data_IF_880324635469
#
_entry.id   IF_880324635469
#
_cell.length_a   1.000
_cell.length_b   1.000
_cell.length_c   1.000
_cell.angle_alpha   90.00
_cell.angle_beta   90.00
_cell.angle_gamma   90.00
#
_symmetry.space_group_name_H-M   'P 1'
#
loop_
_entity.id
_entity.type
_entity.pdbx_description
1 polymer ?
#
# COMPACT_ATOMS: atom_id res chain seq x y z
N UNK A 1 18.56 -13.43 7.36
CA UNK A 1 17.99 -12.69 8.20
C UNK A 1 16.69 -12.33 7.64
N UNK A 2 15.44 -12.26 8.09
CA UNK A 2 14.09 -11.95 7.77
C UNK A 2 13.92 -10.29 8.06
N UNK A 3 13.41 -9.75 6.87
CA UNK A 3 13.03 -8.71 5.93
C UNK A 3 12.38 -8.37 5.37
N UNK A 4 11.07 -7.13 5.96
CA UNK A 4 10.27 -6.80 4.45
C UNK A 4 10.31 -5.46 4.25
N UNK A 5 9.91 -4.94 3.11
CA UNK A 5 10.60 -3.56 3.04
C UNK A 5 8.96 -2.97 2.40
N UNK A 6 8.86 -1.62 2.15
CA UNK A 6 7.65 -1.21 1.53
C UNK A 6 8.72 -0.85 0.20
N UNK A 7 8.45 -1.06 -1.14
CA UNK A 7 9.36 -0.45 -2.54
C UNK A 7 8.92 0.19 -3.15
N UNK A 8 7.42 0.19 -3.49
CA UNK A 8 6.62 1.56 -4.72
C UNK A 8 5.40 1.41 -4.24
N UNK A 9 5.06 2.78 -4.39
CA UNK A 9 2.96 3.02 -4.42
C UNK A 9 2.85 3.65 -6.23
N UNK A 10 1.37 3.54 -6.16
CA UNK A 10 0.82 4.37 -7.36
C UNK A 10 -0.11 4.86 -6.36
N UNK A 11 -0.34 5.70 -5.86
CA UNK A 11 -1.31 6.49 -4.58
C UNK A 11 -2.35 7.15 -5.55
N UNK A 12 -2.25 8.01 -6.31
CA UNK A 12 -3.08 8.64 -7.54
C UNK A 12 -2.81 7.49 -8.55
N UNK A 13 -4.03 7.23 -9.23
CA UNK A 13 -4.54 6.51 -10.32
C UNK A 13 -5.09 7.31 -11.20
N UNK A 14 -4.48 6.90 -12.70
CA UNK A 14 -4.91 7.52 -13.86
C UNK A 14 -6.13 7.59 -14.23
N UNK A 15 -6.81 9.24 -13.79
CA UNK A 15 -8.53 9.55 -14.05
C UNK A 15 -9.25 9.80 -12.91
N UNK A 16 -8.85 9.85 -11.66
CA UNK A 16 -8.98 9.28 -10.47
C UNK A 16 -9.94 10.72 -10.12
N UNK A 17 -9.14 12.17 -10.40
CA UNK A 17 -9.72 13.18 -10.22
C UNK A 17 -11.08 14.09 -11.09
N UNK A 18 -10.90 12.95 -11.92
CA UNK A 18 -12.44 13.18 -13.28
C UNK A 18 -13.73 12.53 -13.20
N UNK A 19 -13.36 11.79 -12.17
CA UNK A 19 -14.95 11.32 -11.97
C UNK A 19 -15.72 11.96 -11.12
N UNK A 20 -15.38 13.25 -9.86
CA UNK A 20 -16.25 13.19 -9.06
C UNK A 20 -16.49 12.34 -7.88
N UNK A 21 -17.84 12.30 -7.57
CA UNK A 21 -17.94 11.56 -6.26
C UNK A 21 -17.94 9.77 -5.92
N UNK A 22 -17.95 9.23 -7.75
CA UNK A 22 -17.92 7.73 -7.76
C UNK A 22 -16.88 7.37 -8.74
N UNK A 23 -15.47 6.93 -8.10
CA UNK A 23 -14.61 5.88 -8.63
C UNK A 23 -14.63 4.62 -8.59
N UNK A 24 -14.83 3.96 -9.87
CA UNK A 24 -15.14 2.14 -10.21
C UNK A 24 -14.15 1.67 -9.20
N UNK A 25 -14.12 0.39 -9.00
CA UNK A 25 -12.92 -0.35 -8.06
C UNK A 25 -12.13 -0.71 -9.24
N UNK A 26 -12.72 -0.65 -10.21
CA UNK A 26 -11.36 -1.10 -11.36
C UNK A 26 -10.39 0.36 -11.70
N UNK A 27 -10.53 1.27 -11.36
CA UNK A 27 -10.15 2.68 -11.36
C UNK A 27 -9.52 2.67 -9.92
N UNK A 28 -9.73 2.33 -8.82
CA UNK A 28 -9.54 2.56 -7.16
C UNK A 28 -8.28 1.08 -7.51
N UNK A 29 -8.65 -0.18 -8.41
CA UNK A 29 -7.79 -1.06 -7.95
C UNK A 29 -6.12 -0.35 -9.02
N UNK A 30 -6.27 0.74 -9.40
CA UNK A 30 -5.46 1.53 -9.98
C UNK A 30 -4.09 1.98 -9.08
N UNK A 31 -4.81 2.20 -7.47
CA UNK A 31 -4.16 2.50 -6.21
C UNK A 31 -3.64 1.82 -5.39
N UNK A 32 -2.50 1.50 -5.65
CA UNK A 32 -1.93 0.06 -4.40
C UNK A 32 -0.49 0.71 -3.96
N UNK A 33 -0.37 -0.57 -3.12
CA UNK A 33 1.48 -0.55 -2.45
C UNK A 33 1.79 -1.72 -2.43
N UNK A 34 3.07 -1.43 -3.05
CA UNK A 34 3.76 -3.12 -2.56
C UNK A 34 4.91 -2.97 -1.44
N UNK A 35 4.57 -4.38 -1.18
CA UNK A 35 5.82 -4.63 -0.38
C UNK A 35 6.22 -5.91 -0.73
N UNK A 36 7.59 -6.03 -0.54
CA UNK A 36 8.88 -7.29 -0.60
C UNK A 36 9.40 -7.91 0.28
N UNK A 37 9.27 -8.99 0.92
CA UNK A 37 10.46 -10.03 1.58
C UNK A 37 12.01 -9.70 0.77
N UNK A 38 12.62 -8.63 1.52
CA UNK A 38 14.16 -8.85 0.91
C UNK A 38 15.17 -9.02 1.55
N UNK A 39 14.49 -10.15 2.79
CA UNK A 39 15.64 -10.87 3.42
C UNK A 39 16.23 -12.18 2.50
N UNK A 40 16.67 -12.79 3.34
CA UNK A 40 17.47 -14.19 2.87
C UNK A 40 16.85 -15.40 3.31
N UNK A 41 15.78 -15.11 3.67
CA UNK A 41 14.97 -16.26 4.57
C UNK A 41 13.04 -15.79 4.31
N UNK A 42 12.26 -16.58 4.49
CA UNK A 42 11.00 -16.66 4.18
C UNK A 42 10.11 -15.85 5.37
N UNK A 43 9.29 -14.86 5.59
CA UNK A 43 9.33 -14.27 6.30
C UNK A 43 7.33 -14.32 6.22
N UNK A 44 7.43 -14.59 7.91
CA UNK A 44 5.79 -15.19 8.58
C UNK A 44 5.13 -13.40 8.64
N UNK A 45 4.24 -13.87 7.63
CA UNK A 45 2.85 -12.36 7.61
C UNK A 45 2.05 -12.65 8.63
N UNK A 46 2.15 -13.58 9.73
CA UNK A 46 1.29 -13.71 10.71
C UNK A 46 1.21 -12.11 11.56
N UNK A 47 0.38 -11.78 11.76
CA UNK A 47 -0.08 -10.51 12.67
C UNK A 47 0.74 -9.40 12.21
N UNK A 48 1.26 -9.50 10.53
CA UNK A 48 1.95 -8.22 10.19
C UNK A 48 0.80 -7.39 9.91
N UNK A 49 0.53 -5.87 10.09
CA UNK A 49 -0.34 -5.06 9.04
C UNK A 49 0.35 -4.55 8.94
N UNK A 50 -0.32 -3.60 7.31
CA UNK A 50 0.18 -2.93 6.71
C UNK A 50 -1.05 -1.39 6.98
N UNK A 51 -0.26 -0.32 7.07
CA UNK A 51 -0.63 0.40 8.13
C UNK A 51 -0.58 2.17 6.76
N UNK A 52 -1.21 3.44 7.24
CA UNK A 52 -1.16 4.46 6.28
C UNK A 52 -1.61 5.77 7.47
N UNK A 53 -0.89 7.06 6.88
CA UNK A 53 -1.69 7.81 7.79
C UNK A 53 -2.70 8.87 6.89
N UNK A 54 -4.15 8.72 7.64
CA UNK A 54 -5.08 9.16 8.03
C UNK A 54 -5.26 10.09 8.67
N UNK A 55 -6.24 10.98 7.74
CA UNK A 55 -6.42 12.71 8.34
C UNK A 55 -7.48 12.91 8.32
N UNK A 56 -7.91 13.47 9.43
CA UNK A 56 -9.76 13.47 9.47
C UNK A 56 -9.99 15.08 10.33
N UNK A 57 -10.84 15.30 10.38
CA UNK A 57 -11.04 16.60 11.02
C UNK A 57 -10.91 16.42 12.69
N UNK A 58 -11.13 15.40 13.55
CA UNK A 58 -10.69 15.57 14.62
C UNK A 58 -8.70 15.07 14.85
N UNK A 59 -8.13 14.32 13.76
CA UNK A 59 -7.16 14.43 13.82
C UNK A 59 -6.28 14.82 12.54
N UNK A 60 -6.42 16.54 12.41
CA UNK A 60 -5.63 17.10 11.81
C UNK A 60 -4.25 17.10 11.43
N UNK A 61 -3.03 16.55 12.10
CA UNK A 61 -1.86 15.73 12.30
C UNK A 61 -1.76 14.70 11.82
N UNK A 62 -2.80 13.80 11.00
CA UNK A 62 -3.14 12.59 10.95
C UNK A 62 -2.87 11.27 12.24
N UNK A 63 -3.46 10.11 12.21
CA UNK A 63 -3.45 9.22 12.46
C UNK A 63 -3.11 7.69 12.02
N UNK A 64 -2.50 6.69 12.68
CA UNK A 64 -2.47 5.44 11.84
C UNK A 64 -3.48 4.55 11.72
N UNK A 65 -3.73 4.42 10.67
CA UNK A 65 -5.28 3.63 10.44
C UNK A 65 -4.50 2.29 9.62
N UNK A 66 -5.42 1.09 9.60
CA UNK A 66 -5.17 0.00 9.23
C UNK A 66 -5.59 -0.22 7.93
N UNK A 67 -5.02 -0.52 7.14
CA UNK A 67 -5.06 -0.80 5.29
C UNK A 67 -5.50 -2.14 5.33
N UNK A 68 -4.38 -3.19 6.34
CA UNK A 68 -4.89 -4.57 5.63
C UNK A 68 -4.23 -5.51 6.66
N UNK A 69 -4.63 -6.42 7.08
CA UNK A 69 -4.16 -7.26 7.95
C UNK A 69 -3.59 -8.65 7.09
N UNK A 70 -2.38 -8.87 7.19
CA UNK A 70 -2.00 -10.58 6.64
C UNK A 70 -1.48 -11.78 7.39
N UNK A 71 -1.44 -12.81 6.84
CA UNK A 71 -1.41 -14.14 6.98
C UNK A 71 -0.78 -15.37 6.25
N UNK A 72 0.48 -15.78 6.69
CA UNK A 72 0.71 -16.81 5.60
C UNK A 72 2.05 -16.42 5.78
N UNK A 73 2.98 -17.22 5.03
CA UNK A 73 4.54 -16.74 4.27
C UNK A 73 5.21 -15.88 3.32
N UNK A 74 5.53 -15.34 3.53
CA UNK A 74 6.35 -14.73 1.95
C UNK A 74 7.28 -15.38 1.22
N UNK A 75 7.48 -15.71 0.78
CA UNK A 75 8.72 -16.62 0.35
C UNK A 75 10.03 -15.29 -0.48
N UNK A 76 11.28 -15.49 -0.30
CA UNK A 76 12.26 -14.68 -0.41
C UNK A 76 12.12 -14.08 -1.78
N UNK A 77 12.14 -12.53 -2.03
CA UNK A 77 12.24 -11.91 -2.93
C UNK A 77 10.54 -12.09 -3.99
N UNK A 78 9.75 -12.66 -3.00
CA UNK A 78 8.03 -12.57 -3.45
C UNK A 78 7.60 -10.75 -2.71
N UNK A 79 6.90 -10.20 -3.70
CA UNK A 79 6.07 -9.25 -3.91
C UNK A 79 4.40 -9.06 -3.69
N UNK A 80 4.07 -8.78 -2.27
CA UNK A 80 2.10 -8.43 -2.51
C UNK A 80 2.29 -6.57 -2.75
N UNK A 81 1.24 -6.75 -4.20
CA UNK A 81 0.63 -5.56 -4.07
C UNK A 81 -0.77 -5.71 -3.60
N UNK A 82 -0.80 -4.66 -2.67
CA UNK A 82 -1.96 -4.16 -2.11
C UNK A 82 -2.93 -2.65 -2.95
N UNK A 83 -3.90 -3.61 -3.27
CA UNK A 83 -4.99 -2.41 -4.38
C UNK A 83 -6.33 -1.93 -3.60
N UNK A 84 -6.17 -1.16 -3.70
CA UNK A 84 -7.15 -0.15 -2.98
C UNK A 84 -8.49 -0.81 -4.08
N UNK A 85 -9.60 -0.46 -3.16
CA UNK A 85 -11.53 -1.04 -3.94
C UNK A 85 -11.68 -2.25 -3.70
N UNK A 86 -12.67 -2.66 -3.99
CA UNK A 86 -13.20 -4.05 -4.07
C UNK A 86 -12.24 -5.32 -4.82
N UNK A 87 -12.43 -6.46 -5.00
CA UNK A 87 -11.36 -6.89 -5.54
C UNK A 87 -11.87 -7.58 -7.12
N UNK A 88 -11.53 -7.34 -7.84
CA UNK A 88 -11.67 -7.87 -9.39
C UNK A 88 -11.02 -8.52 -10.05
N UNK A 89 -11.39 -8.92 -11.06
CA UNK A 89 -10.52 -9.98 -12.16
C UNK A 89 -9.20 -9.41 -12.52
N UNK A 90 -8.03 -10.48 -11.99
CA UNK A 90 -6.53 -9.43 -12.72
C UNK A 90 -6.48 -9.04 -13.95
N UNK A 91 -7.11 -9.65 -14.76
CA UNK A 91 -7.09 -9.59 -16.22
C UNK A 91 -8.12 -8.31 -16.57
N UNK A 92 -8.68 -7.53 -15.25
CA UNK A 92 -8.90 -6.41 -15.83
C UNK A 92 -8.39 -5.13 -15.02
N UNK A 93 -6.96 -5.70 -14.42
CA UNK A 93 -6.06 -4.41 -14.44
C UNK A 93 -5.33 -3.72 -15.79
N UNK A 94 -4.74 -2.68 -15.21
CA UNK A 94 -4.28 -2.44 -16.36
C UNK A 94 -2.67 -3.31 -15.79
N UNK A 95 -2.28 -3.16 -17.39
CA UNK A 95 -0.50 -3.40 -17.35
C UNK A 95 0.31 -3.84 -16.43
N UNK A 96 0.15 -1.90 -16.08
CA UNK A 96 1.02 -1.72 -15.34
C UNK A 96 0.72 -2.05 -13.50
N UNK A 97 -0.37 -2.29 -13.26
CA UNK A 97 -1.10 -2.35 -11.90
C UNK A 97 -1.57 -3.89 -11.67
N UNK A 98 -1.28 -4.94 -13.01
CA UNK A 98 -0.87 -6.10 -12.95
C UNK A 98 0.89 -6.29 -12.63
N UNK A 99 1.29 -5.75 -13.65
CA UNK A 99 2.81 -6.42 -13.67
C UNK A 99 3.79 -6.26 -12.21
N UNK A 100 4.74 -7.03 -12.17
CA UNK A 100 5.79 -6.79 -11.21
C UNK A 100 5.29 -7.03 -9.27
N UNK A 101 4.38 -7.70 -9.34
CA UNK A 101 4.10 -8.45 -7.89
C UNK A 101 3.69 -9.94 -8.30
N UNK A 102 3.54 -10.60 -7.34
CA UNK A 102 3.31 -12.46 -7.17
C UNK A 102 1.93 -12.83 -6.47
N UNK A 103 1.72 -11.89 -5.75
CA UNK A 103 0.09 -11.57 -5.06
C UNK A 103 -0.28 -10.35 -5.09
N UNK A 104 -1.79 -10.45 -5.53
CA UNK A 104 -2.50 -9.23 -5.58
C UNK A 104 -3.75 -9.37 -4.78
N UNK A 105 -4.17 -8.23 -3.72
CA UNK A 105 -5.08 -8.31 -2.47
C UNK A 105 -5.56 -6.71 -2.53
N UNK A 106 -6.94 -6.51 -2.48
CA UNK A 106 -7.46 -5.77 -2.22
C UNK A 106 -8.34 -5.45 -1.10
N UNK A 107 -8.20 -3.79 -0.52
CA UNK A 107 -8.87 -3.77 0.78
C UNK A 107 -9.98 -3.86 0.69
N UNK A 108 -11.19 -3.73 -0.05
CA UNK A 108 -12.42 -3.79 -0.01
C UNK A 108 -12.74 -2.30 0.35
N UNK A 109 -11.63 -1.40 0.34
CA UNK A 109 -12.12 0.29 0.92
C UNK A 109 -11.57 1.05 0.03
N UNK A 110 -12.30 2.09 -0.61
CA UNK A 110 -11.87 3.48 -1.41
C UNK A 110 -11.46 4.73 -0.50
N UNK A 111 -10.17 4.98 -0.92
CA UNK A 111 -9.50 6.26 -0.19
C UNK A 111 -8.53 5.61 0.35
N UNK A 112 -7.69 4.80 0.12
CA UNK A 112 -6.59 4.21 1.11
C UNK A 112 -5.47 5.18 1.44
N UNK A 113 -5.52 5.99 0.52
CA UNK A 113 -3.90 6.11 -0.17
C UNK A 113 -4.12 8.21 -0.25
N UNK A 114 -3.65 8.84 0.83
CA UNK A 114 -3.94 10.12 0.27
C UNK A 114 -3.00 10.99 -0.39
N UNK A 115 -3.80 11.60 -1.51
CA UNK A 115 -2.87 12.50 -2.56
C UNK A 115 -2.84 14.15 -2.04
N UNK A 116 -3.49 14.49 -1.18
CA UNK A 116 -3.54 15.95 -0.60
C UNK A 116 -2.81 16.48 0.75
N UNK A 117 -1.86 15.58 1.18
CA UNK A 117 -0.90 15.49 2.07
C UNK A 117 0.04 14.52 1.78
N UNK A 118 1.05 14.43 2.46
CA UNK A 118 2.19 13.23 2.35
C UNK A 118 1.40 12.09 3.18
N UNK A 119 1.60 10.74 2.70
CA UNK A 119 0.96 9.95 3.60
C UNK A 119 2.52 8.63 3.80
N UNK A 120 2.66 7.78 4.68
CA UNK A 120 3.37 7.22 4.80
C UNK A 120 2.58 5.57 4.84
N UNK A 121 3.26 4.65 3.93
CA UNK A 121 2.43 3.49 3.92
C UNK A 121 3.61 2.92 5.26
N UNK A 122 3.17 1.73 6.10
CA UNK A 122 4.08 1.26 6.74
C UNK A 122 3.68 -0.13 7.65
N UNK A 123 4.91 -0.78 7.70
CA UNK A 123 4.49 -2.59 7.78
C UNK A 123 4.63 -2.49 9.28
N UNK A 124 3.95 -3.39 10.16
CA UNK A 124 3.81 -3.19 11.51
C UNK A 124 3.83 -4.42 12.58
N UNK A 125 4.58 -5.50 12.98
CA UNK A 125 4.07 -6.39 13.39
C UNK A 125 2.89 -6.23 14.78
N UNK A 126 2.31 -6.63 15.05
CA UNK A 126 1.44 -6.69 16.04
C UNK A 126 1.07 -8.13 17.03
N UNK A 127 1.66 -7.84 18.21
CA UNK A 127 2.02 -8.93 18.86
C UNK A 127 2.00 -8.38 20.87
N UNK A 128 1.01 -9.09 21.37
CA UNK A 128 0.63 -8.73 22.98
C UNK A 128 0.02 -7.61 23.29
N UNK A 129 -0.60 -6.61 22.16
CA UNK A 129 -1.31 -5.37 22.16
C UNK A 129 -1.04 -4.24 22.00
N UNK A 130 0.91 -4.58 21.44
CA UNK A 130 1.99 -3.79 21.12
C UNK A 130 2.39 -3.58 19.57
N UNK A 131 2.50 -2.92 19.17
CA UNK A 131 2.71 -2.09 17.73
C UNK A 131 4.40 -2.22 17.54
N UNK A 132 4.96 -2.54 16.60
CA UNK A 132 6.17 -3.18 16.66
C UNK A 132 6.43 -2.61 14.89
N UNK A 133 7.59 -1.43 14.64
CA UNK A 133 7.71 -0.80 13.11
C UNK A 133 8.71 -1.97 12.40
N UNK A 134 8.36 -2.37 11.43
CA UNK A 134 9.11 -3.17 10.70
C UNK A 134 9.52 -2.16 9.70
N UNK A 135 8.76 -1.57 9.04
CA UNK A 135 9.61 -0.86 7.70
C UNK A 135 8.58 0.57 7.62
N UNK A 136 8.82 1.18 7.05
CA UNK A 136 8.27 2.50 6.51
C UNK A 136 9.00 3.01 5.41
N UNK A 137 7.92 3.78 4.30
CA UNK A 137 8.28 4.70 2.98
C UNK A 137 7.81 5.64 3.27
N UNK A 138 7.67 7.28 3.07
CA UNK A 138 7.09 8.70 2.83
C UNK A 138 7.20 8.85 1.19
N UNK A 139 5.75 9.11 1.08
CA UNK A 139 6.03 10.37 -0.10
C UNK A 139 5.23 11.88 0.06
N UNK A 140 5.73 12.82 -0.82
CA UNK A 140 5.13 14.32 -0.74
C UNK A 140 3.83 13.94 -0.66
N UNK A 141 3.01 15.28 -0.48
CA UNK A 141 1.87 15.85 -0.93
C UNK A 141 1.68 15.91 -2.71
N UNK A 142 0.38 15.46 -3.59
CA UNK A 142 -0.02 15.78 -4.50
C UNK A 142 1.16 14.55 -5.70
N UNK A 143 1.35 13.77 -5.17
CA UNK A 143 1.72 12.77 -6.40
C UNK A 143 1.24 13.01 -7.81
N UNK A 144 2.23 13.08 -8.87
CA UNK A 144 1.47 13.05 -9.89
C UNK A 144 0.57 11.78 -10.23
N UNK A 145 -0.52 11.98 -11.27
CA UNK A 145 -1.65 11.27 -11.59
C UNK A 145 -0.64 10.35 -12.49
N UNK A 146 -1.00 8.71 -12.29
CA UNK A 146 -1.00 7.58 -12.92
C UNK A 146 0.75 7.27 -12.25
N UNK A 147 1.52 7.91 -11.59
CA UNK A 147 2.97 8.13 -11.50
C UNK A 147 3.24 6.93 -10.56
N UNK A 148 4.17 5.57 -10.58
CA UNK A 148 4.22 4.44 -9.58
C UNK A 148 5.78 5.47 -8.90
N UNK A 149 5.97 5.54 -7.84
CA UNK A 149 6.42 6.43 -6.90
C UNK A 149 7.24 5.06 -6.33
N UNK A 150 8.92 5.04 -6.68
CA UNK A 150 9.55 3.80 -6.35
C UNK A 150 10.32 4.44 -5.11
N UNK A 151 11.00 3.58 -4.34
CA UNK A 151 11.48 3.71 -2.69
C UNK A 151 12.81 3.96 -2.85
N UNK A 152 13.59 5.21 -2.50
CA UNK A 152 14.82 5.61 -2.50
C UNK A 152 15.28 6.07 -1.13
N UNK A 153 15.95 5.20 -0.30
CA UNK A 153 15.97 5.47 1.32
C UNK A 153 15.13 5.39 1.86
N UNK A 154 14.15 6.08 2.52
CA UNK A 154 12.96 6.27 3.09
C UNK A 154 11.76 7.05 2.39
N UNK A 155 12.14 7.56 1.51
CA UNK A 155 10.91 8.13 0.56
C UNK A 155 10.84 7.48 -0.62
N UNK A 156 9.30 7.48 -1.60
CA UNK A 156 8.67 7.04 -2.31
C UNK A 156 8.62 8.23 -3.56
N UNK A 157 9.42 8.14 -4.21
CA UNK A 157 9.39 9.66 -5.47
C UNK A 157 9.64 8.90 -7.00
#
# INVERSE_FOLDING_TARGET
MKRLNVTQVKPNPSGRDRLGNYVPFSQLAGEWVDFKNIGDESFSLNSIELQHVAYTPPYPNGVWEKVMGFSGNLGVGRIVRVHSGGEIPLESLSPEDFIGADYHLFTGNSYVWNNNRSDTPRLVLKQNGQTFEIDKASYSAYPPEGKILKRIGELLI
#
